data_IF_029021956961
#
_entry.id   IF_029021956961
#
_cell.length_a   1.000
_cell.length_b   1.000
_cell.length_c   1.000
_cell.angle_alpha   90.00
_cell.angle_beta   90.00
_cell.angle_gamma   90.00
#
_symmetry.space_group_name_H-M   'P 1'
#
loop_
_entity.id
_entity.type
_entity.pdbx_description
1 polymer ?
#
# COMPACT_ATOMS: atom_id res chain seq x y z
N UNK A 1 10.85 -16.11 -12.69
CA UNK A 1 10.92 -14.50 -11.77
C UNK A 1 12.28 -13.97 -12.03
N UNK A 2 13.43 -14.28 -12.65
CA UNK A 2 14.76 -13.08 -12.41
C UNK A 2 14.46 -11.93 -12.95
N UNK A 3 13.64 -12.08 -13.95
CA UNK A 3 13.09 -10.93 -15.01
C UNK A 3 12.61 -10.27 -14.06
N UNK A 4 11.28 -10.49 -14.00
CA UNK A 4 10.41 -9.97 -12.92
C UNK A 4 11.56 -8.73 -11.64
N UNK A 5 11.96 -9.76 -10.78
CA UNK A 5 12.40 -9.00 -10.03
C UNK A 5 13.74 -7.97 -10.35
N UNK A 6 14.36 -8.22 -11.35
CA UNK A 6 15.25 -7.12 -11.91
C UNK A 6 14.54 -6.29 -12.71
N UNK A 7 13.58 -6.10 -12.85
CA UNK A 7 12.18 -4.97 -13.41
C UNK A 7 11.82 -4.42 -12.34
N UNK A 8 11.52 -4.94 -11.04
CA UNK A 8 10.94 -4.39 -9.90
C UNK A 8 12.26 -3.61 -9.28
N UNK A 9 12.90 -3.97 -9.19
CA UNK A 9 14.19 -3.36 -8.62
C UNK A 9 14.76 -1.83 -9.20
N UNK A 10 14.29 -1.96 -10.54
CA UNK A 10 14.67 -0.63 -11.61
C UNK A 10 14.07 0.10 -11.46
N UNK A 11 12.76 0.42 -11.32
CA UNK A 11 11.19 0.94 -11.50
C UNK A 11 11.34 1.60 -9.79
N UNK A 12 10.51 2.69 -10.17
CA UNK A 12 9.28 3.60 -9.33
C UNK A 12 8.29 3.06 -9.49
N UNK A 13 7.82 2.66 -8.51
CA UNK A 13 6.40 2.20 -7.82
C UNK A 13 5.45 3.05 -7.40
N UNK A 14 4.68 3.54 -8.11
CA UNK A 14 3.06 4.17 -7.17
C UNK A 14 2.65 3.19 -6.67
N UNK A 15 2.11 2.82 -5.43
CA UNK A 15 1.27 2.09 -4.72
C UNK A 15 0.57 3.12 -3.85
N UNK A 16 -0.74 2.32 -3.11
CA UNK A 16 -1.57 2.87 -1.92
C UNK A 16 -1.39 2.71 -0.87
N UNK A 17 -0.72 2.80 0.10
CA UNK A 17 -0.82 1.80 1.69
C UNK A 17 -0.09 0.48 1.34
N UNK A 18 1.15 0.73 1.18
CA UNK A 18 2.43 0.33 0.49
C UNK A 18 3.13 -0.74 1.93
N UNK A 19 2.65 -0.15 3.06
CA UNK A 19 3.53 -1.41 3.81
C UNK A 19 3.12 -2.59 4.33
N UNK A 20 1.96 -3.29 3.68
CA UNK A 20 1.92 -4.59 3.78
C UNK A 20 2.35 -5.27 2.02
N UNK A 21 2.34 -4.60 1.47
CA UNK A 21 2.85 -4.94 -0.10
C UNK A 21 4.03 -4.98 -0.14
N UNK A 22 5.18 -3.76 0.85
CA UNK A 22 6.71 -4.60 0.66
C UNK A 22 6.96 -4.81 1.34
N UNK A 23 5.97 -4.92 2.57
CA UNK A 23 6.42 -6.85 3.11
C UNK A 23 5.99 -7.84 2.95
N UNK A 24 5.30 -7.76 1.86
CA UNK A 24 5.30 -9.40 1.28
C UNK A 24 6.27 -9.70 0.23
N UNK A 25 6.46 -8.39 -0.82
CA UNK A 25 6.94 -8.38 -1.89
C UNK A 25 8.69 -9.15 -1.18
N UNK A 26 9.00 -8.38 0.20
CA UNK A 26 10.23 -8.30 0.79
C UNK A 26 10.81 -9.96 1.35
N UNK A 27 9.49 -10.74 1.98
CA UNK A 27 8.87 -11.80 2.16
C UNK A 27 9.20 -13.12 1.17
N UNK A 28 8.61 -12.54 -0.06
CA UNK A 28 8.27 -13.74 -1.14
C UNK A 28 9.40 -13.17 -1.88
N UNK A 29 10.34 -12.43 -2.23
CA UNK A 29 10.84 -12.42 -3.29
C UNK A 29 12.61 -12.08 -2.68
N UNK A 30 12.53 -11.36 -1.79
CA UNK A 30 13.71 -11.01 -1.15
C UNK A 30 14.24 -9.53 -1.25
N UNK A 31 13.15 -8.54 -2.31
CA UNK A 31 13.60 -7.44 -2.69
C UNK A 31 12.32 -6.71 -2.39
N UNK A 32 12.25 -5.53 -2.60
CA UNK A 32 10.98 -4.41 -3.04
C UNK A 32 11.62 -3.61 -3.91
N UNK A 33 11.00 -2.32 -4.55
CA UNK A 33 11.72 -1.52 -5.40
C UNK A 33 12.55 -0.46 -5.27
N UNK A 34 13.19 -0.12 -5.79
CA UNK A 34 13.79 1.24 -5.32
C UNK A 34 13.06 2.40 -4.64
N UNK A 35 12.60 3.00 -5.32
CA UNK A 35 11.67 3.82 -5.06
C UNK A 35 10.54 3.67 -4.89
N UNK A 36 9.53 3.29 -3.81
CA UNK A 36 8.28 3.17 -3.47
C UNK A 36 7.71 4.89 -3.21
N UNK A 37 6.50 5.14 -3.40
CA UNK A 37 5.80 5.86 -3.64
C UNK A 37 4.17 5.67 -2.83
N UNK A 38 4.10 6.36 -2.08
CA UNK A 38 2.28 6.05 -1.12
C UNK A 38 1.53 6.86 -1.84
N UNK A 39 0.40 6.72 -2.06
CA UNK A 39 -0.63 7.97 -2.95
C UNK A 39 -1.38 8.09 -1.06
N UNK A 40 -1.33 7.18 -0.38
CA UNK A 40 -2.05 7.22 0.85
C UNK A 40 -1.39 8.31 2.26
N UNK A 41 0.15 8.42 1.72
CA UNK A 41 1.12 9.22 2.39
C UNK A 41 0.63 10.23 1.81
N UNK A 42 1.28 10.58 0.59
CA UNK A 42 0.76 11.97 -0.07
C UNK A 42 -0.86 12.65 0.06
N UNK A 43 -1.69 12.01 0.12
CA UNK A 43 -3.11 12.44 0.70
C UNK A 43 -2.91 12.98 1.51
N UNK A 44 -2.45 11.95 3.05
CA UNK A 44 -2.26 12.70 4.46
C UNK A 44 -1.55 13.56 4.77
N UNK A 45 -0.13 13.60 4.12
CA UNK A 45 0.34 15.03 3.78
C UNK A 45 -0.49 16.44 3.38
N UNK A 46 -0.92 15.97 2.55
CA UNK A 46 -2.32 17.01 1.82
C UNK A 46 -3.30 17.54 2.56
N UNK A 47 -3.75 16.22 3.62
CA UNK A 47 -4.54 17.22 4.78
C UNK A 47 -5.66 16.16 4.44
N UNK A 48 -5.99 15.58 3.16
CA UNK A 48 -7.04 14.48 3.36
C UNK A 48 -7.94 13.51 4.52
N UNK A 49 -8.94 13.77 4.40
CA UNK A 49 -9.22 13.15 5.78
C UNK A 49 -9.94 12.08 5.67
N UNK A 50 -10.43 11.66 4.13
CA UNK A 50 -10.51 10.30 3.83
C UNK A 50 -9.78 9.76 2.89
N UNK A 51 -8.76 9.49 3.27
CA UNK A 51 -7.13 8.77 1.92
C UNK A 51 -7.07 7.00 1.96
N UNK A 52 -8.69 6.24 1.81
CA UNK A 52 -8.94 5.18 1.52
C UNK A 52 -9.02 5.54 -0.14
N UNK A 53 -7.93 4.16 -0.84
CA UNK A 53 -8.37 4.69 -2.56
C UNK A 53 -9.33 4.90 -3.03
N UNK A 54 -11.04 3.79 -2.74
CA UNK A 54 -11.90 4.30 -2.81
C UNK A 54 -12.46 5.94 -3.14
N UNK A 55 -12.21 6.54 -1.77
CA UNK A 55 -12.41 7.72 -1.62
C UNK A 55 -11.63 8.75 -2.71
N UNK A 56 -10.65 8.87 -2.38
CA UNK A 56 -9.33 9.24 -3.29
C UNK A 56 -9.80 9.42 -4.93
N UNK A 57 -10.43 8.02 -4.95
CA UNK A 57 -10.74 7.67 -6.82
C UNK A 57 -11.87 8.69 -7.04
N UNK A 58 -12.92 8.54 -6.28
CA UNK A 58 -14.30 9.12 -6.27
C UNK A 58 -13.85 10.83 -6.09
N UNK A 59 -12.96 11.20 -5.11
CA UNK A 59 -12.88 12.54 -4.85
C UNK A 59 -12.19 13.49 -5.86
N UNK A 60 -11.20 12.60 -6.78
CA UNK A 60 -10.29 13.02 -8.00
C UNK A 60 -10.31 13.16 -9.10
N UNK A 61 -11.59 11.78 -9.55
CA UNK A 61 -12.20 11.16 -10.58
C UNK A 61 -13.80 11.71 -11.04
N UNK A 62 -14.47 11.69 -9.51
CA UNK A 62 -15.86 11.43 -9.56
C UNK A 62 -16.45 10.26 -9.97
N UNK A 63 -15.75 8.96 -9.63
CA UNK A 63 -15.71 7.54 -10.01
C UNK A 63 -15.77 7.28 -9.10
N UNK A 64 -17.08 6.45 -8.34
CA UNK A 64 -17.19 5.86 -7.22
C UNK A 64 -17.22 4.01 -7.92
N UNK A 65 -16.06 3.61 -6.95
CA UNK A 65 -15.29 2.08 -7.48
C UNK A 65 -16.21 1.24 -6.26
N UNK A 66 -16.70 0.04 -7.02
CA UNK A 66 -17.41 -0.65 -6.30
C UNK A 66 -16.91 -1.45 -4.93
N UNK A 67 -17.46 -1.10 -3.20
CA UNK A 67 -16.18 -2.00 -2.35
C UNK A 67 -16.82 -3.28 -2.46
N UNK A 68 -16.91 -4.04 -3.44
CA UNK A 68 -16.68 -5.90 -3.06
C UNK A 68 -15.42 -5.72 -3.46
N UNK A 69 -15.11 -7.03 -2.65
CA UNK A 69 -13.89 -8.16 -3.08
C UNK A 69 -12.32 -8.25 -2.37
N UNK A 70 -12.68 -7.07 -1.12
CA UNK A 70 -11.38 -6.48 -0.26
C UNK A 70 -11.46 -7.85 0.42
N UNK A 71 -12.15 -8.95 0.95
CA UNK A 71 -12.03 -10.28 1.35
C UNK A 71 -12.71 -11.67 0.75
N UNK A 72 -11.96 -11.32 -0.58
CA UNK A 72 -12.44 -12.56 -1.80
C UNK A 72 -11.39 -13.50 -1.36
N UNK A 73 -11.63 -14.64 -1.39
CA UNK A 73 -10.73 -15.69 -1.08
C UNK A 73 -9.74 -15.43 -2.73
N UNK A 74 -8.67 -14.74 -2.79
CA UNK A 74 -7.61 -14.77 -4.07
C UNK A 74 -6.65 -15.80 -4.13
N UNK A 75 -6.45 -17.35 -3.83
CA UNK A 75 -6.22 -18.54 -3.64
C UNK A 75 -7.49 -19.08 -4.76
N UNK A 76 -8.80 -18.99 -4.43
CA UNK A 76 -9.48 -19.45 -6.14
C UNK A 76 -8.98 -19.70 -6.95
N UNK A 77 -9.25 -20.71 -7.92
CA UNK A 77 -9.60 -20.59 -9.27
C UNK A 77 -10.42 -21.27 -10.33
N UNK A 78 -10.82 -20.51 -11.33
CA UNK A 78 -10.35 -19.61 -11.94
C UNK A 78 -11.18 -18.30 -11.06
N UNK A 79 -10.47 -16.92 -11.21
CA UNK A 79 -10.62 -16.19 -10.46
C UNK A 79 -12.13 -15.98 -11.22
N UNK A 80 -12.79 -14.74 -10.21
CA UNK A 80 -14.31 -14.63 -10.71
C UNK A 80 -14.05 -13.28 -11.65
N UNK A 81 -15.15 -12.66 -12.64
CA UNK A 81 -15.02 -11.62 -13.08
C UNK A 81 -15.03 -10.18 -12.21
N UNK A 82 -15.48 -10.43 -11.18
CA UNK A 82 -15.48 -9.05 -10.04
C UNK A 82 -14.22 -9.16 -9.39
N UNK A 83 -13.39 -10.38 -9.14
CA UNK A 83 -12.12 -10.32 -8.63
C UNK A 83 -11.25 -9.68 -9.58
N UNK A 84 -11.44 -9.86 -11.13
CA UNK A 84 -10.60 -9.18 -12.10
C UNK A 84 -10.72 -7.81 -12.46
N UNK A 85 -12.37 -7.31 -12.12
CA UNK A 85 -12.76 -5.77 -12.10
C UNK A 85 -11.43 -5.03 -10.57
N UNK A 86 -11.90 -5.86 -9.48
CA UNK A 86 -11.26 -5.16 -8.14
C UNK A 86 -9.59 -5.26 -8.85
N UNK A 87 -9.39 -5.87 -9.32
CA UNK A 87 -7.66 -5.93 -9.23
C UNK A 87 -7.44 -4.91 -10.18
N UNK A 88 -7.99 -4.82 -10.91
CA UNK A 88 -7.30 -3.51 -12.32
C UNK A 88 -8.24 -2.45 -11.62
N UNK A 89 -9.35 -2.28 -11.03
CA UNK A 89 -9.18 -0.53 -10.51
C UNK A 89 -8.91 -0.55 -9.35
N UNK A 90 -8.24 -1.45 -8.83
CA UNK A 90 -6.91 -1.02 -7.62
C UNK A 90 -5.54 -0.03 -8.25
N UNK A 91 -5.16 -0.78 -9.92
CA UNK A 91 -4.12 0.04 -10.21
C UNK A 91 -4.29 1.15 -11.28
N UNK A 92 -5.62 0.89 -11.76
CA UNK A 92 -5.97 2.21 -13.02
C UNK A 92 -6.00 3.69 -12.87
N UNK A 93 -6.30 4.06 -11.70
CA UNK A 93 -6.12 5.34 -11.37
C UNK A 93 -5.23 5.70 -10.83
N UNK A 94 -3.96 4.84 -10.21
CA UNK A 94 -3.05 4.92 -9.27
C UNK A 94 -1.94 6.35 -10.10
N UNK A 95 -1.85 6.36 -11.58
CA UNK A 95 -0.56 7.12 -12.14
C UNK A 95 -0.67 8.45 -12.10
N UNK A 96 -2.42 8.83 -12.67
CA UNK A 96 -3.15 10.45 -12.41
C UNK A 96 -3.32 10.82 -12.00
N UNK A 97 -3.63 10.31 -10.54
CA UNK A 97 -3.67 10.47 -8.98
C UNK A 97 -2.29 10.89 -8.48
N UNK A 98 -1.19 9.95 -9.00
CA UNK A 98 0.00 10.37 -8.20
C UNK A 98 0.20 11.59 -8.71
N UNK A 99 0.34 11.71 -9.88
CA UNK A 99 0.79 12.97 -11.05
C UNK A 99 -0.11 14.74 -10.17
N UNK A 100 -1.51 14.02 -10.04
CA UNK A 100 -1.86 15.50 -9.18
C UNK A 100 -1.59 15.49 -7.82
N UNK A 101 -1.25 14.47 -7.06
CA UNK A 101 -0.83 14.28 -5.72
C UNK A 101 0.37 15.23 -5.72
N UNK A 102 1.51 14.60 -6.71
CA UNK A 102 2.63 15.26 -7.02
C UNK A 102 2.80 16.97 -7.17
N UNK A 103 2.00 17.27 -8.16
CA UNK A 103 2.04 18.92 -8.37
C UNK A 103 1.39 19.80 -6.97
N UNK A 104 0.58 18.99 -6.04
CA UNK A 104 0.24 19.65 -4.60
C UNK A 104 0.93 19.71 -3.99
N UNK A 105 1.55 18.48 -3.60
CA UNK A 105 2.76 18.56 -2.55
C UNK A 105 3.96 19.18 -2.99
N UNK A 106 4.21 19.81 -4.15
CA UNK A 106 5.10 20.80 -4.75
C UNK A 106 4.86 21.91 -4.45
N UNK A 107 3.81 22.41 -4.84
CA UNK A 107 3.08 23.63 -4.55
C UNK A 107 2.82 24.35 -3.02
N UNK A 108 2.74 23.13 -2.10
CA UNK A 108 2.88 22.83 -0.63
C UNK A 108 4.34 22.85 -0.34
N UNK A 109 5.66 22.98 -1.00
CA UNK A 109 6.85 22.85 -0.34
C UNK A 109 7.06 21.18 0.28
N UNK A 110 5.90 20.69 0.03
CA UNK A 110 5.95 19.22 1.00
C UNK A 110 6.36 17.96 0.23
N UNK A 111 6.72 18.46 -0.65
CA UNK A 111 7.48 16.88 -1.57
C UNK A 111 8.65 16.01 -0.71
N UNK A 112 9.46 17.04 -0.32
CA UNK A 112 10.66 16.26 0.60
C UNK A 112 10.30 15.76 1.80
N UNK A 113 9.23 16.26 2.31
CA UNK A 113 8.49 15.23 3.84
C UNK A 113 8.12 13.96 2.96
N UNK A 114 7.10 14.00 1.74
CA UNK A 114 6.83 13.36 1.55
C UNK A 114 7.69 12.26 1.00
N UNK A 115 8.95 12.34 0.17
CA UNK A 115 9.73 11.35 0.02
C UNK A 115 10.56 10.91 1.33
N UNK A 116 11.01 11.40 2.40
CA UNK A 116 11.52 10.82 3.40
C UNK A 116 10.47 9.98 4.03
N UNK A 117 8.89 10.17 4.46
CA UNK A 117 8.06 9.65 4.86
C UNK A 117 7.79 8.17 4.38
N UNK A 118 8.13 8.16 2.62
CA UNK A 118 8.17 6.78 1.70
C UNK A 118 8.94 6.17 2.06
N UNK A 119 10.60 6.64 2.06
CA UNK A 119 11.98 5.92 2.24
C UNK A 119 11.40 5.42 3.96
N UNK A 120 11.53 6.27 5.09
CA UNK A 120 10.94 5.51 6.27
C UNK A 120 10.12 4.21 6.24
N UNK A 121 8.86 4.83 5.73
CA UNK A 121 8.41 3.20 5.49
C UNK A 121 8.59 2.21 4.74
N UNK A 122 9.77 2.36 3.51
CA UNK A 122 10.34 1.39 2.56
C UNK A 122 11.37 0.28 4.01
N UNK A 123 12.20 1.42 4.96
CA UNK A 123 13.12 0.82 5.36
C UNK A 123 12.37 0.08 6.54
N UNK A 124 11.51 0.46 7.62
CA UNK A 124 10.44 0.03 8.53
C UNK A 124 9.50 -1.58 7.85
N UNK A 125 9.67 -1.34 6.21
CA UNK A 125 9.02 -2.73 5.77
C UNK A 125 10.02 -3.71 5.44
N UNK A 126 11.29 -3.81 5.04
CA UNK A 126 12.14 -4.65 4.90
C UNK A 126 13.31 -5.40 5.92
N UNK A 127 13.00 -4.30 7.00
CA UNK A 127 13.29 -4.74 8.51
C UNK A 127 12.41 -6.61 8.90
N UNK A 128 12.65 -7.26 8.71
CA UNK A 128 12.33 -8.64 9.16
C UNK A 128 12.43 -8.79 10.23
N UNK A 129 11.19 -8.36 11.25
CA UNK A 129 11.43 -8.45 12.62
C UNK A 129 11.46 -10.29 12.88
N UNK A 130 12.23 -10.67 14.02
CA UNK A 130 12.11 -11.74 14.22
C UNK A 130 10.80 -12.07 15.11
N UNK A 131 10.29 -13.25 15.80
CA UNK A 131 8.90 -13.53 15.93
C UNK A 131 9.42 -13.16 17.98
N UNK A 132 8.95 -11.77 18.10
CA UNK A 132 8.81 -11.95 19.62
C UNK A 132 8.51 -12.98 20.45
N UNK A 133 9.11 -13.84 21.23
CA UNK A 133 8.83 -14.67 21.75
C UNK A 133 7.48 -14.61 23.01
N UNK A 134 7.52 -13.45 23.68
CA UNK A 134 7.01 -12.36 24.51
C UNK A 134 5.47 -12.20 23.53
N UNK A 135 5.34 -11.87 22.69
CA UNK A 135 4.23 -11.89 21.86
C UNK A 135 3.07 -13.50 21.74
N UNK A 136 3.70 -14.37 22.22
CA UNK A 136 3.08 -15.62 22.09
C UNK A 136 1.99 -15.73 22.86
N UNK A 137 1.91 -14.77 23.65
CA UNK A 137 0.97 -15.29 25.22
C UNK A 137 0.05 -13.30 24.84
N UNK A 138 0.31 -12.89 23.84
CA UNK A 138 -0.71 -12.04 23.41
C UNK A 138 -2.09 -12.74 23.04
N UNK A 139 -2.78 -12.92 23.65
CA UNK A 139 -4.44 -13.61 23.54
C UNK A 139 -5.10 -12.49 23.87
N UNK A 140 -5.70 -12.68 22.99
CA UNK A 140 -6.96 -11.46 23.61
C UNK A 140 -8.11 -12.18 24.42
N UNK A 141 -8.20 -11.22 25.40
CA UNK A 141 -8.54 -11.91 26.85
C UNK A 141 -7.86 -12.78 27.89
N UNK A 142 -6.47 -12.78 27.38
CA UNK A 142 -5.50 -13.03 28.79
C UNK A 142 -5.76 -12.63 29.73
N UNK A 143 -5.94 -11.31 29.81
CA UNK A 143 -6.33 -10.60 31.36
C UNK A 143 -7.19 -11.07 31.91
N UNK A 144 -8.31 -11.46 31.37
CA UNK A 144 -9.24 -12.21 31.95
C UNK A 144 -9.13 -13.84 32.97
N UNK A 145 -8.04 -13.74 32.62
CA UNK A 145 -7.79 -15.90 33.42
C UNK A 145 -7.18 -15.33 34.75
N UNK A 146 -6.85 -14.20 34.98
CA UNK A 146 -6.64 -13.92 36.06
C UNK A 146 -7.49 -14.04 37.38
N UNK A 147 -8.75 -14.40 37.52
CA UNK A 147 -9.84 -13.97 38.45
C UNK A 147 -10.06 -15.45 38.36
#
# INVERSE_FOLDING_TARGET
LSSLINFINRTEAWLHGADFDMRMLMRTFGSVPETVYDTQTASRLLGVKKFGLVNLVEDHFGVVLPKTSQKADWGQRPLSEKMLDYAVNDVRYLLEMADTLTLRLKELERWQWFTESCESAKESATIIKEKDEDLIWRISGWGKLEQ
#
